data_IF_993719876674
#
_entry.id   IF_993719876674
#
_cell.length_a   1.000
_cell.length_b   1.000
_cell.length_c   1.000
_cell.angle_alpha   90.00
_cell.angle_beta   90.00
_cell.angle_gamma   90.00
#
_symmetry.space_group_name_H-M   'P 1'
#
loop_
_entity.id
_entity.type
_entity.pdbx_description
1 polymer ?
#
# COMPACT_ATOMS: atom_id res chain seq x y z
N UNK A 1 8.99 -13.49 -11.00
CA UNK A 1 8.58 -11.94 -10.63
C UNK A 1 7.37 -12.45 -9.67
N UNK A 2 7.58 -11.59 -8.59
CA UNK A 2 6.81 -11.38 -7.06
C UNK A 2 6.15 -10.90 -7.29
N UNK A 3 4.66 -11.21 -7.35
CA UNK A 3 3.17 -10.44 -7.06
C UNK A 3 2.98 -9.62 -5.88
N UNK A 4 3.10 -8.73 -5.37
CA UNK A 4 2.80 -8.36 -4.12
C UNK A 4 1.35 -7.62 -3.85
N UNK A 5 0.62 -7.81 -2.70
CA UNK A 5 -0.84 -7.27 -2.52
C UNK A 5 -0.33 -6.45 -1.13
N UNK A 6 -0.86 -4.93 -1.18
CA UNK A 6 -0.29 -4.44 -0.15
C UNK A 6 -1.94 -3.83 0.41
N UNK A 7 -2.25 -4.13 1.77
CA UNK A 7 -3.21 -4.39 2.10
C UNK A 7 -3.16 -3.32 3.50
N UNK A 8 -4.11 -2.19 3.51
CA UNK A 8 -4.42 -1.21 4.52
C UNK A 8 -5.81 -1.53 4.79
N UNK A 9 -6.33 -0.20 5.63
CA UNK A 9 -7.56 -0.06 6.13
C UNK A 9 -8.21 0.38 5.17
N UNK A 10 -8.11 1.84 4.80
CA UNK A 10 -8.56 2.61 3.68
C UNK A 10 -8.04 2.72 2.40
N UNK A 11 -7.02 2.35 2.19
CA UNK A 11 -6.62 1.78 1.13
C UNK A 11 -6.54 3.84 0.12
N UNK A 12 -6.20 4.65 1.13
CA UNK A 12 -6.08 5.89 0.86
C UNK A 12 -4.49 6.58 1.10
N UNK A 13 -3.88 6.10 1.75
CA UNK A 13 -2.42 6.67 2.17
C UNK A 13 -1.87 5.04 1.88
N UNK A 14 -0.96 4.54 3.09
CA UNK A 14 -0.46 3.31 3.35
C UNK A 14 -0.26 2.54 2.16
N UNK A 15 -1.30 1.92 2.17
CA UNK A 15 -1.18 1.05 0.56
C UNK A 15 -0.71 0.93 -0.84
N UNK A 16 -1.10 2.32 -0.99
CA UNK A 16 -1.05 3.34 -2.24
C UNK A 16 0.38 4.13 -2.54
N UNK A 17 1.07 4.38 -1.44
CA UNK A 17 2.12 4.55 -1.36
C UNK A 17 3.12 3.45 -1.68
N UNK A 18 3.15 2.07 -0.94
CA UNK A 18 3.56 1.06 -1.15
C UNK A 18 3.50 0.44 -2.28
N UNK A 19 2.71 0.37 -3.16
CA UNK A 19 2.08 0.32 -4.59
C UNK A 19 3.07 0.88 -5.36
N UNK A 20 3.07 1.98 -5.57
CA UNK A 20 3.81 2.97 -6.12
C UNK A 20 4.83 2.62 -5.83
N UNK A 21 5.69 2.96 -5.05
CA UNK A 21 6.81 2.92 -4.88
C UNK A 21 7.15 1.29 -5.31
N UNK A 22 6.64 -0.10 -5.02
CA UNK A 22 7.16 -1.24 -5.27
C UNK A 22 7.05 -0.91 -7.26
N UNK A 23 5.92 -0.69 -7.60
CA UNK A 23 6.21 -0.28 -8.97
C UNK A 23 6.87 0.18 -9.85
N UNK A 24 7.82 0.94 -9.16
CA UNK A 24 8.84 2.27 -9.71
C UNK A 24 9.59 1.58 -9.51
N UNK A 25 10.28 0.57 -8.77
CA UNK A 25 11.08 -0.53 -9.03
C UNK A 25 11.01 -1.62 -9.90
N UNK A 26 9.85 -1.47 -10.67
CA UNK A 26 9.64 -2.51 -11.63
C UNK A 26 8.94 -3.46 -11.11
N UNK A 27 8.41 -3.47 -10.30
CA UNK A 27 7.82 -4.65 -9.58
C UNK A 27 6.41 -4.82 -9.96
N UNK A 28 5.62 -6.05 -9.75
CA UNK A 28 4.10 -6.32 -10.39
C UNK A 28 3.11 -5.98 -8.49
N UNK A 29 2.14 -5.05 -8.36
CA UNK A 29 1.36 -5.25 -7.20
C UNK A 29 0.11 -4.37 -7.23
N UNK A 30 -0.42 -4.71 -6.41
CA UNK A 30 -2.13 -4.21 -6.04
C UNK A 30 -1.90 -3.80 -4.65
N UNK A 31 -2.63 -2.85 -4.59
CA UNK A 31 -3.38 -2.41 -3.22
C UNK A 31 -4.69 -2.29 -2.97
N UNK A 32 -5.28 -2.71 -2.07
CA UNK A 32 -6.80 -2.86 -1.34
C UNK A 32 -6.75 -2.28 0.00
N UNK A 33 -8.39 -1.76 0.12
CA UNK A 33 -8.60 -2.02 1.60
C UNK A 33 -9.46 -2.48 2.67
N UNK A 34 -9.54 -2.90 3.35
CA UNK A 34 -10.74 -3.57 4.26
C UNK A 34 -12.19 -2.84 4.23
N UNK A 35 -11.47 -0.98 4.58
CA UNK A 35 -12.90 -0.89 4.43
C UNK A 35 -11.84 0.40 4.08
N UNK A 36 -12.67 0.52 2.38
CA UNK A 36 -11.62 1.37 1.31
C UNK A 36 -12.67 2.94 1.59
N UNK A 37 -11.93 4.07 1.31
CA UNK A 37 -12.15 5.34 2.02
C UNK A 37 -13.04 5.97 0.04
N UNK A 38 -13.37 7.07 -0.20
CA UNK A 38 -14.09 7.48 -1.43
C UNK A 38 -12.74 7.47 -2.02
N UNK A 39 -11.66 8.34 -1.60
CA UNK A 39 -10.95 9.32 -2.23
C UNK A 39 -8.91 8.68 -1.29
N UNK A 40 -8.08 9.24 -2.04
CA UNK A 40 -7.17 9.29 -2.07
C UNK A 40 -6.92 10.29 -0.75
N UNK A 41 -5.95 10.15 0.02
CA UNK A 41 -5.64 11.36 1.02
C UNK A 41 -4.74 12.20 -0.01
N UNK A 42 -4.91 13.86 0.10
CA UNK A 42 -4.72 14.63 -0.49
C UNK A 42 -2.76 14.73 -0.25
N UNK A 43 -2.52 14.84 0.95
CA UNK A 43 -1.38 14.82 1.60
C UNK A 43 -0.36 13.92 0.89
N UNK A 44 -1.21 12.22 1.10
CA UNK A 44 -0.39 11.74 0.05
C UNK A 44 -0.43 11.40 -1.25
N UNK A 45 -1.18 12.16 -2.38
CA UNK A 45 -1.08 12.18 -3.42
C UNK A 45 0.16 13.61 -3.58
N UNK A 46 -0.07 14.56 -2.68
CA UNK A 46 0.75 15.52 -3.05
C UNK A 46 2.55 15.34 -2.52
N UNK A 47 2.58 14.60 -1.66
CA UNK A 47 3.83 13.55 -1.23
C UNK A 47 4.45 12.73 -2.10
N UNK A 48 3.85 12.04 -2.93
CA UNK A 48 4.13 11.45 -4.40
C UNK A 48 4.36 11.80 -5.13
N UNK A 49 3.73 12.66 -5.77
CA UNK A 49 4.30 13.83 -6.71
C UNK A 49 5.42 14.76 -6.47
N UNK A 50 5.89 14.93 -5.50
CA UNK A 50 7.34 15.18 -4.53
C UNK A 50 8.48 14.27 -5.58
N UNK A 51 7.81 13.57 -5.66
CA UNK A 51 9.07 12.26 -5.96
C UNK A 51 8.62 11.97 -7.51
N UNK A 52 8.06 12.43 -7.86
CA UNK A 52 7.74 12.28 -9.46
C UNK A 52 6.84 11.02 -9.93
N UNK A 53 6.32 10.53 -9.11
CA UNK A 53 4.65 9.76 -8.80
C UNK A 53 3.53 10.56 -9.09
N UNK A 54 2.94 10.47 -10.13
CA UNK A 54 1.49 10.71 -10.32
C UNK A 54 0.04 9.60 -9.87
N UNK A 55 -0.59 10.33 -9.05
CA UNK A 55 -1.71 9.25 -8.13
C UNK A 55 -3.03 9.53 -9.30
N UNK A 56 -2.80 10.71 -10.11
CA UNK A 56 -3.98 10.87 -10.80
C UNK A 56 -4.91 9.46 -11.66
N UNK A 57 -6.03 9.35 -11.29
CA UNK A 57 -6.91 8.33 -11.91
C UNK A 57 -6.79 7.22 -10.91
N UNK A 58 -6.21 7.29 -9.61
CA UNK A 58 -6.21 6.44 -8.92
C UNK A 58 -7.33 6.25 -8.03
N UNK A 59 -7.85 5.25 -7.27
CA UNK A 59 -9.20 5.57 -6.23
C UNK A 59 -8.86 4.42 -5.35
N UNK A 60 -9.05 4.34 -4.17
CA UNK A 60 -9.61 3.18 -2.86
C UNK A 60 -10.48 1.95 -3.25
N UNK A 61 -9.99 0.59 -3.37
CA UNK A 61 -10.57 -0.29 -3.96
C UNK A 61 -10.73 -1.43 -2.24
N UNK A 62 -11.86 -1.71 -2.54
CA UNK A 62 -11.96 -2.86 -1.92
C UNK A 62 -10.82 -4.13 -1.90
N UNK A 63 -10.95 -4.84 -0.59
CA UNK A 63 -10.51 -5.93 -0.61
C UNK A 63 -11.29 -7.31 -0.95
N UNK A 64 -10.33 -7.63 -2.54
CA UNK A 64 -11.23 -9.43 -2.55
C UNK A 64 -10.59 -10.49 -2.23
N UNK A 65 -10.82 -11.25 -2.30
CA UNK A 65 -10.27 -13.21 -2.06
C UNK A 65 -9.68 -12.91 -3.34
N UNK A 66 -10.16 -12.55 -4.78
CA UNK A 66 -9.29 -12.32 -6.13
C UNK A 66 -7.92 -12.21 -5.69
N UNK A 67 -7.48 -10.74 -5.17
CA UNK A 67 -6.62 -9.96 -5.02
C UNK A 67 -5.36 -11.14 -4.26
N UNK A 68 -5.95 -12.00 -3.09
CA UNK A 68 -5.21 -12.78 -2.24
C UNK A 68 -4.47 -13.41 -2.92
N UNK A 69 -5.52 -14.27 -3.38
CA UNK A 69 -5.14 -15.61 -4.67
C UNK A 69 -4.09 -15.27 -5.63
N UNK A 70 -4.38 -13.69 -6.10
CA UNK A 70 -2.93 -13.36 -7.21
C UNK A 70 -1.96 -13.34 -6.82
N UNK A 71 -1.64 -13.01 -5.13
CA UNK A 71 -0.87 -12.08 -4.91
C UNK A 71 0.55 -13.82 -4.39
N UNK A 72 1.37 -13.51 -4.34
CA UNK A 72 2.78 -13.93 -3.62
C UNK A 72 3.15 -14.28 -2.64
N UNK A 73 3.00 -12.57 -2.24
CA UNK A 73 3.43 -11.90 -0.83
C UNK A 73 2.20 -10.74 -1.01
N UNK A 74 2.02 -11.16 0.76
CA UNK A 74 0.91 -10.23 1.03
C UNK A 74 1.00 -9.19 1.72
N UNK A 75 1.34 -8.26 1.82
CA UNK A 75 1.79 -6.81 2.96
C UNK A 75 0.84 -6.24 3.68
N UNK A 76 0.42 -6.71 4.98
CA UNK A 76 -0.64 -5.76 5.87
C UNK A 76 0.14 -4.39 6.50
N UNK A 77 -0.75 -3.72 6.66
CA UNK A 77 -0.56 -2.28 7.06
C UNK A 77 -1.61 -2.11 8.01
N UNK A 78 -2.25 -2.68 9.27
CA UNK A 78 -3.02 -2.00 10.27
C UNK A 78 -4.75 -2.23 9.74
N UNK A 79 -4.76 -3.74 9.10
CA UNK A 79 -6.04 -4.29 8.70
C UNK A 79 -6.40 -5.36 9.52
N UNK A 80 -5.31 -5.90 10.09
CA UNK A 80 -6.05 -6.99 11.25
C UNK A 80 -6.42 -8.29 10.69
N UNK A 81 -7.39 -8.78 11.13
CA UNK A 81 -7.53 -9.93 10.46
C UNK A 81 -8.76 -9.79 9.32
N UNK A 82 -8.48 -8.91 8.90
CA UNK A 82 -10.07 -8.73 7.82
C UNK A 82 -9.54 -9.17 6.43
N UNK A 83 -7.68 -9.24 6.51
CA UNK A 83 -7.28 -9.83 5.14
C UNK A 83 -7.34 -11.64 5.18
N UNK A 84 -7.70 -12.01 4.20
CA UNK A 84 -7.81 -13.17 4.35
C UNK A 84 -6.62 -14.27 4.21
N UNK A 85 -6.33 -15.08 4.78
CA UNK A 85 -4.88 -15.98 4.98
C UNK A 85 -5.63 -17.43 4.28
N UNK A 86 -4.36 -17.17 2.92
CA UNK A 86 -4.49 -18.24 2.46
C UNK A 86 -3.54 -19.46 2.31
N UNK A 87 -3.43 -20.64 1.91
CA UNK A 87 -2.15 -21.85 2.03
C UNK A 87 -1.39 -21.02 1.03
N UNK A 88 0.21 -21.46 0.92
CA UNK A 88 0.82 -21.05 0.10
C UNK A 88 1.33 -19.80 0.31
N UNK A 89 0.79 -18.88 0.15
CA UNK A 89 1.44 -17.54 0.43
C UNK A 89 1.76 -17.06 1.78
N UNK A 90 2.95 -15.61 1.30
CA UNK A 90 3.59 -15.12 2.54
C UNK A 90 3.18 -13.85 2.88
N UNK A 91 3.18 -13.62 4.01
CA UNK A 91 2.57 -12.35 4.60
C UNK A 91 3.61 -11.81 5.41
N UNK A 92 3.31 -10.59 5.21
CA UNK A 92 4.22 -9.76 6.03
C UNK A 92 3.10 -8.53 6.60
N UNK A 93 3.53 -8.05 7.54
CA UNK A 93 2.77 -6.93 8.98
C UNK A 93 4.04 -5.89 8.86
N UNK A 94 3.81 -5.02 8.55
CA UNK A 94 4.42 -3.49 8.65
C UNK A 94 3.40 -2.57 9.54
N UNK A 95 4.16 -2.54 10.84
CA UNK A 95 3.78 -1.58 11.63
C UNK A 95 3.83 -0.20 11.77
N UNK A 96 3.16 0.36 10.67
CA UNK A 96 2.99 2.02 10.39
C UNK A 96 2.10 2.64 10.73
N UNK A 97 2.16 3.91 11.13
CA UNK A 97 0.93 5.46 11.29
C UNK A 97 0.12 5.06 10.08
N UNK A 98 -1.12 5.54 10.77
CA UNK A 98 -2.03 5.87 9.61
C UNK A 98 -1.97 7.26 9.36
N UNK A 99 -2.26 6.99 7.81
CA UNK A 99 -1.94 8.76 7.03
C UNK A 99 -3.07 10.11 7.88
N UNK A 100 -4.29 9.19 8.18
CA UNK A 100 -5.42 10.26 8.61
C UNK A 100 -5.17 11.29 9.76
N UNK A 101 -5.14 12.61 9.26
CA UNK A 101 -4.90 13.80 10.11
C UNK A 101 -3.34 14.11 10.30
N UNK A 102 -2.82 13.21 9.61
CA UNK A 102 -1.26 13.64 9.26
C UNK A 102 -1.16 14.88 8.54
N UNK A 103 0.10 15.88 8.92
CA UNK A 103 0.56 17.01 7.87
C UNK A 103 1.47 16.23 6.40
N UNK A 104 1.74 17.33 5.62
CA UNK A 104 2.26 16.77 4.92
C UNK A 104 4.28 16.17 4.98
N UNK A 105 4.28 17.17 6.13
CA UNK A 105 6.00 16.65 6.65
C UNK A 105 5.53 14.95 7.52
N UNK A 106 4.83 14.79 8.13
CA UNK A 106 4.51 13.80 8.57
C UNK A 106 4.48 12.38 7.57
N UNK A 107 3.29 12.85 6.67
CA UNK A 107 3.81 11.40 5.36
C UNK A 107 4.69 11.55 4.67
N UNK A 108 4.96 12.46 4.27
CA UNK A 108 6.87 12.48 3.64
C UNK A 108 7.97 11.55 4.75
N UNK A 109 7.81 11.39 6.44
CA UNK A 109 8.11 10.84 6.82
C UNK A 109 7.96 9.32 6.58
N UNK A 110 6.50 9.10 6.29
CA UNK A 110 5.69 7.86 6.22
C UNK A 110 6.23 7.26 4.78
N UNK A 111 6.23 7.38 3.92
CA UNK A 111 6.72 7.55 2.44
C UNK A 111 8.28 7.61 2.64
N UNK A 112 9.07 8.15 3.47
CA UNK A 112 10.57 7.27 3.64
C UNK A 112 10.37 5.51 4.18
N UNK A 113 9.31 5.67 4.94
CA UNK A 113 9.21 4.80 5.94
C UNK A 113 9.10 3.69 4.99
N UNK A 114 8.00 3.71 4.44
CA UNK A 114 7.52 2.65 3.04
C UNK A 114 8.40 2.70 2.22
N UNK A 115 9.19 3.47 1.89
CA UNK A 115 10.02 3.44 0.44
C UNK A 115 11.67 2.39 1.00
N UNK A 116 11.93 2.32 2.43
CA UNK A 116 12.72 1.84 2.53
C UNK A 116 12.63 0.44 2.88
N UNK A 117 11.28 0.04 3.07
CA UNK A 117 10.90 -1.54 2.96
C UNK A 117 10.45 -1.68 2.03
N UNK A 118 9.72 -1.26 1.02
CA UNK A 118 9.12 -1.76 -0.31
C UNK A 118 11.27 -2.03 -0.95
N UNK A 119 12.07 -1.31 -0.28
CA UNK A 119 13.65 -1.61 -0.94
C UNK A 119 13.89 -2.67 -0.86
N UNK A 120 13.30 -3.78 0.15
CA UNK A 120 13.94 -5.13 0.83
C UNK A 120 13.12 -5.98 -0.05
N UNK A 121 11.99 -5.49 -0.58
CA UNK A 121 10.92 -6.58 -1.21
C UNK A 121 11.87 -7.56 -2.62
N UNK A 122 11.19 -8.55 -2.37
CA UNK A 122 11.85 -9.48 -3.63
C UNK A 122 10.89 -8.63 -5.07
N UNK A 123 11.66 -8.58 -6.49
CA UNK A 123 11.12 -8.52 -6.93
C UNK A 123 10.22 -9.62 -8.15
#
# INVERSE_FOLDING_TARGET
>A
MTRVLFVCVQNAGRSQIAQALYERRGGEARSAGSEPADELHEAVVEALEEVGIDLTGRAPRALAREDVEWADLVVTMGCGDACPVLPGKEYLDWNLPDPVGLCLEEVRELRSAIEERVARLPL
#
